data_IF_643803726111
#
_entry.id   IF_643803726111
#
_cell.length_a   1.000
_cell.length_b   1.000
_cell.length_c   1.000
_cell.angle_alpha   90.00
_cell.angle_beta   90.00
_cell.angle_gamma   90.00
#
_symmetry.space_group_name_H-M   'P 1'
#
loop_
_entity.id
_entity.type
_entity.pdbx_description
1 polymer ?
#
# COMPACT_ATOMS: atom_id res chain seq x y z
N UNK A 1 112.02 -7.78 -71.33
CA UNK A 1 111.01 -7.27 -71.55
C UNK A 1 110.23 -8.60 -71.10
N UNK A 2 109.66 -8.71 -69.82
CA UNK A 2 108.89 -9.00 -69.04
C UNK A 2 108.01 -8.43 -68.03
N UNK A 3 108.43 -6.97 -67.56
CA UNK A 3 107.47 -6.20 -66.95
C UNK A 3 106.11 -5.27 -67.06
N UNK A 4 105.74 -5.17 -68.53
CA UNK A 4 104.57 -4.83 -69.18
C UNK A 4 103.27 -5.77 -68.99
N UNK A 5 103.41 -6.88 -69.38
CA UNK A 5 102.20 -7.96 -69.26
C UNK A 5 101.43 -8.02 -67.97
N UNK A 6 102.21 -7.92 -66.44
CA UNK A 6 101.37 -8.13 -65.35
C UNK A 6 100.58 -6.80 -65.35
N UNK A 7 101.03 -6.13 -65.12
CA UNK A 7 100.30 -4.67 -64.77
C UNK A 7 98.51 -4.26 -65.37
N UNK A 8 98.63 -5.10 -67.11
CA UNK A 8 97.41 -4.60 -67.24
C UNK A 8 96.30 -5.65 -66.83
N UNK A 9 96.93 -7.33 -66.38
CA UNK A 9 95.78 -7.84 -66.28
C UNK A 9 95.70 -7.93 -64.62
N UNK A 10 96.16 -7.32 -64.01
CA UNK A 10 96.10 -6.85 -62.54
C UNK A 10 94.91 -5.73 -62.62
N UNK A 11 95.38 -4.61 -63.90
CA UNK A 11 94.18 -3.77 -63.58
C UNK A 11 92.76 -4.14 -63.86
N UNK A 12 92.95 -5.13 -64.78
CA UNK A 12 91.46 -6.01 -65.62
C UNK A 12 90.99 -7.37 -64.39
N UNK A 13 91.72 -8.01 -63.70
CA UNK A 13 90.84 -8.88 -62.85
C UNK A 13 90.53 -7.93 -61.49
N UNK A 14 91.25 -7.02 -61.22
CA UNK A 14 90.35 -5.68 -60.14
C UNK A 14 88.86 -4.98 -60.64
N UNK A 15 88.70 -4.74 -61.58
CA UNK A 15 87.52 -4.31 -62.14
C UNK A 15 86.43 -5.53 -61.94
N UNK A 16 86.70 -6.49 -62.34
CA UNK A 16 86.46 -7.53 -62.75
C UNK A 16 85.66 -8.14 -60.81
N UNK A 17 86.39 -8.14 -60.48
CA UNK A 17 85.90 -8.84 -58.74
C UNK A 17 84.96 -7.37 -58.19
N UNK A 18 85.33 -6.02 -58.17
CA UNK A 18 84.53 -4.65 -57.91
C UNK A 18 83.22 -4.84 -58.08
N UNK A 19 83.03 -5.39 -59.60
CA UNK A 19 81.56 -5.84 -60.30
C UNK A 19 81.15 -6.76 -59.58
N UNK A 20 81.57 -7.97 -59.61
CA UNK A 20 81.26 -9.18 -58.92
C UNK A 20 80.43 -9.13 -57.56
N UNK A 21 81.03 -8.16 -56.56
CA UNK A 21 81.32 -7.92 -55.63
C UNK A 21 80.11 -7.15 -54.88
N UNK A 22 80.08 -6.17 -56.05
CA UNK A 22 78.84 -5.24 -55.91
C UNK A 22 77.16 -5.73 -56.34
N UNK A 23 77.50 -7.12 -57.61
CA UNK A 23 76.36 -7.45 -58.07
C UNK A 23 75.46 -8.34 -56.65
N UNK A 24 76.86 -9.04 -55.92
CA UNK A 24 76.44 -9.95 -55.13
C UNK A 24 75.46 -9.55 -53.97
N UNK A 25 76.03 -8.09 -53.17
CA UNK A 25 75.52 -7.81 -51.98
C UNK A 25 74.36 -6.97 -52.70
N UNK A 26 74.07 -6.62 -53.89
CA UNK A 26 73.09 -6.21 -54.58
C UNK A 26 71.70 -6.95 -54.15
N UNK A 27 71.59 -8.17 -54.93
CA UNK A 27 71.47 -9.61 -54.79
C UNK A 27 70.74 -10.06 -53.42
N UNK A 28 71.44 -10.07 -52.75
CA UNK A 28 71.42 -10.72 -51.16
C UNK A 28 70.51 -9.60 -50.41
N UNK A 29 70.91 -8.02 -50.54
CA UNK A 29 70.24 -6.72 -49.98
C UNK A 29 68.69 -6.85 -50.75
N UNK A 30 68.53 -7.51 -51.92
CA UNK A 30 66.94 -7.78 -52.44
C UNK A 30 66.10 -8.63 -52.14
N UNK A 31 67.14 -9.72 -52.13
CA UNK A 31 66.63 -11.24 -51.46
C UNK A 31 66.17 -11.12 -49.82
N UNK A 32 66.91 -10.67 -48.96
CA UNK A 32 66.85 -10.28 -47.92
C UNK A 32 65.36 -8.96 -47.79
N UNK A 33 65.02 -8.04 -48.50
CA UNK A 33 63.80 -7.20 -48.86
C UNK A 33 62.89 -7.72 -48.95
N UNK A 34 63.11 -9.19 -49.75
CA UNK A 34 61.93 -9.78 -50.55
C UNK A 34 61.34 -10.99 -49.59
N UNK A 35 62.56 -11.29 -48.62
CA UNK A 35 62.18 -12.36 -47.31
C UNK A 35 61.18 -11.69 -46.38
N UNK A 36 61.95 -10.44 -46.29
CA UNK A 36 61.07 -9.93 -44.80
C UNK A 36 59.72 -9.59 -45.52
N UNK A 37 59.37 -9.04 -46.71
CA UNK A 37 58.24 -8.71 -47.37
C UNK A 37 57.55 -9.72 -47.43
N UNK A 38 57.85 -11.14 -47.72
CA UNK A 38 57.28 -12.43 -47.58
C UNK A 38 56.96 -12.83 -46.04
N UNK A 39 57.47 -12.20 -45.35
CA UNK A 39 57.22 -12.73 -43.33
C UNK A 39 55.94 -12.01 -42.89
N UNK A 40 56.61 -10.61 -43.40
CA UNK A 40 54.80 -9.39 -43.23
C UNK A 40 54.09 -9.87 -43.33
N UNK A 41 54.03 -9.88 -44.84
CA UNK A 41 52.67 -10.63 -45.68
C UNK A 41 52.26 -11.91 -45.04
N UNK A 42 53.10 -12.91 -44.69
CA UNK A 42 52.53 -14.22 -43.80
C UNK A 42 52.31 -14.00 -42.38
N UNK A 43 53.02 -13.30 -42.02
CA UNK A 43 52.70 -13.55 -40.11
C UNK A 43 52.29 -12.20 -39.83
N UNK A 44 52.00 -11.22 -40.36
CA UNK A 44 51.04 -9.94 -39.61
C UNK A 44 49.54 -10.94 -39.84
N UNK A 45 49.11 -11.75 -40.64
CA UNK A 45 47.48 -11.81 -40.93
C UNK A 45 47.58 -12.89 -39.88
N UNK A 46 48.75 -13.85 -39.22
CA UNK A 46 48.39 -14.94 -38.34
C UNK A 46 48.30 -14.04 -37.43
N UNK A 47 48.98 -12.96 -37.08
CA UNK A 47 49.16 -12.39 -35.69
C UNK A 47 47.66 -11.75 -35.16
N UNK A 48 47.35 -11.15 -36.21
CA UNK A 48 45.97 -9.95 -36.11
C UNK A 48 44.68 -11.44 -36.12
N UNK A 49 44.87 -12.57 -36.76
CA UNK A 49 43.78 -13.74 -36.73
C UNK A 49 43.91 -14.21 -35.12
N UNK A 50 44.77 -14.43 -34.35
CA UNK A 50 45.44 -14.42 -33.59
C UNK A 50 44.65 -13.42 -32.03
N UNK A 51 44.52 -12.61 -32.51
CA UNK A 51 44.07 -11.69 -31.33
C UNK A 51 42.82 -11.22 -32.01
N UNK A 52 41.97 -11.27 -32.62
CA UNK A 52 40.97 -11.10 -33.21
C UNK A 52 39.94 -12.68 -32.40
N UNK A 53 40.56 -14.07 -32.39
CA UNK A 53 39.98 -15.23 -32.10
C UNK A 53 40.49 -14.78 -30.27
N UNK A 54 41.28 -14.54 -30.28
CA UNK A 54 41.58 -14.31 -28.43
C UNK A 54 40.43 -12.90 -27.70
N UNK A 55 40.41 -11.92 -28.48
CA UNK A 55 39.05 -10.97 -28.75
C UNK A 55 37.60 -11.48 -28.47
N UNK A 56 37.42 -12.54 -29.66
CA UNK A 56 35.92 -13.40 -29.22
C UNK A 56 35.73 -14.37 -28.12
N UNK A 57 36.96 -15.06 -27.70
CA UNK A 57 37.11 -15.96 -26.54
C UNK A 57 36.86 -15.22 -25.38
N UNK A 58 37.32 -13.80 -25.06
CA UNK A 58 36.93 -12.99 -23.95
C UNK A 58 35.26 -12.73 -24.04
N UNK A 59 35.00 -12.51 -25.47
CA UNK A 59 33.80 -11.67 -25.21
C UNK A 59 32.62 -12.83 -25.02
N UNK A 60 32.94 -14.17 -25.68
CA UNK A 60 32.30 -15.06 -25.01
C UNK A 60 32.21 -15.54 -23.67
N UNK A 61 33.36 -15.37 -23.15
CA UNK A 61 33.46 -15.25 -21.50
C UNK A 61 32.63 -14.44 -20.53
N UNK A 62 32.75 -13.68 -21.47
CA UNK A 62 32.14 -12.11 -20.97
C UNK A 62 30.44 -12.39 -20.88
N UNK A 63 29.76 -12.69 -22.18
CA UNK A 63 28.45 -12.99 -22.09
C UNK A 63 28.15 -14.55 -21.50
N UNK A 64 29.26 -15.13 -21.44
CA UNK A 64 28.52 -16.69 -20.61
C UNK A 64 28.32 -16.36 -19.00
N UNK A 65 29.33 -15.27 -18.85
CA UNK A 65 29.01 -15.11 -17.08
C UNK A 65 28.02 -13.60 -16.72
N UNK A 66 27.57 -13.36 -17.79
CA UNK A 66 26.06 -12.61 -17.51
C UNK A 66 24.88 -13.11 -16.38
N UNK A 67 24.65 -14.74 -17.11
CA UNK A 67 23.66 -14.98 -16.47
C UNK A 67 24.14 -15.50 -14.85
N UNK A 68 25.22 -16.07 -14.69
CA UNK A 68 25.63 -15.74 -13.17
C UNK A 68 25.52 -15.00 -12.27
N UNK A 69 26.23 -13.27 -12.70
CA UNK A 69 26.43 -11.59 -12.47
C UNK A 69 25.07 -11.46 -12.38
N UNK A 70 23.73 -11.78 -13.13
CA UNK A 70 22.55 -11.58 -12.86
C UNK A 70 21.88 -12.03 -11.90
N UNK A 71 22.15 -13.53 -11.62
CA UNK A 71 21.68 -14.25 -11.01
C UNK A 71 22.13 -13.78 -9.15
N UNK A 72 23.42 -13.71 -9.13
CA UNK A 72 24.27 -13.01 -8.03
C UNK A 72 23.39 -11.80 -7.55
N UNK A 73 23.50 -10.59 -8.82
CA UNK A 73 22.69 -9.47 -8.45
C UNK A 73 21.31 -9.76 -7.96
N UNK A 74 20.26 -10.64 -8.35
CA UNK A 74 19.04 -10.88 -8.28
C UNK A 74 18.81 -11.61 -6.90
N UNK A 75 20.12 -11.94 -6.80
CA UNK A 75 19.85 -13.07 -4.77
C UNK A 75 20.14 -12.03 -4.21
N UNK A 76 21.61 -11.19 -4.34
CA UNK A 76 21.88 -9.87 -3.41
C UNK A 76 20.60 -8.75 -3.46
N UNK A 77 19.89 -8.59 -4.39
CA UNK A 77 19.05 -7.58 -4.42
C UNK A 77 17.38 -8.41 -3.84
N UNK A 78 17.62 -9.77 -3.82
CA UNK A 78 16.20 -10.27 -3.08
C UNK A 78 16.71 -10.30 -1.65
N UNK A 79 18.10 -11.01 -0.99
CA UNK A 79 18.75 -10.50 -0.15
C UNK A 79 18.29 -9.36 0.84
N UNK A 80 19.04 -8.38 -0.12
CA UNK A 80 19.22 -6.70 0.50
C UNK A 80 17.44 -6.20 0.90
N UNK A 81 16.43 -6.57 -0.39
CA UNK A 81 15.12 -6.69 -0.02
C UNK A 81 14.53 -7.63 1.01
N UNK A 82 15.22 -8.66 1.70
CA UNK A 82 14.67 -9.61 2.65
C UNK A 82 15.43 -8.79 3.73
N UNK A 83 16.03 -8.52 4.06
CA UNK A 83 17.30 -7.94 5.12
C UNK A 83 16.51 -6.04 5.15
N UNK A 84 15.87 -5.79 4.61
CA UNK A 84 14.63 -4.49 4.82
C UNK A 84 13.27 -5.40 5.21
N UNK A 85 12.73 -6.34 4.99
CA UNK A 85 11.73 -7.08 5.82
C UNK A 85 11.86 -7.96 7.13
N UNK A 86 12.79 -7.07 7.95
CA UNK A 86 12.83 -7.85 9.47
C UNK A 86 11.53 -7.72 10.14
N UNK A 87 10.41 -7.24 9.85
CA UNK A 87 9.51 -7.52 10.32
C UNK A 87 8.09 -8.35 9.76
N UNK A 88 8.43 -9.06 8.94
CA UNK A 88 7.39 -9.92 8.25
C UNK A 88 7.70 -11.01 9.25
N UNK A 89 6.38 -11.17 9.54
CA UNK A 89 5.96 -13.20 10.19
C UNK A 89 4.33 -13.40 9.46
N UNK A 90 4.51 -14.78 9.13
CA UNK A 90 3.23 -15.53 8.59
C UNK A 90 2.84 -16.48 9.77
N UNK A 91 1.92 -16.42 9.85
CA UNK A 91 0.80 -17.54 10.51
C UNK A 91 0.95 -18.81 10.05
N UNK A 92 1.14 -19.67 10.63
CA UNK A 92 0.45 -21.19 10.19
C UNK A 92 -1.09 -21.09 9.48
N UNK A 93 -1.43 -22.21 8.60
CA UNK A 93 -3.10 -22.18 8.44
C UNK A 93 -3.79 -23.08 10.01
N UNK A 94 -2.90 -24.01 10.12
CA UNK A 94 -3.33 -24.69 11.93
C UNK A 94 -3.63 -23.34 12.85
N UNK A 95 -2.41 -22.71 12.87
CA UNK A 95 -2.31 -21.79 14.06
C UNK A 95 -3.49 -20.85 13.82
N UNK A 96 -4.01 -20.16 12.79
CA UNK A 96 -4.79 -19.54 12.26
C UNK A 96 -6.33 -20.38 12.50
N UNK A 97 -6.77 -21.22 12.24
CA UNK A 97 -7.69 -21.74 12.57
C UNK A 97 -8.21 -22.04 13.95
N UNK A 98 -6.91 -22.27 14.53
CA UNK A 98 -7.34 -22.74 16.16
C UNK A 98 -7.80 -21.12 16.94
N UNK A 99 -7.14 -19.70 16.43
CA UNK A 99 -7.09 -18.50 16.82
C UNK A 99 -8.64 -18.29 16.47
N UNK A 100 -9.00 -18.30 15.00
CA UNK A 100 -10.52 -18.21 14.79
C UNK A 100 -11.31 -18.36 15.22
N UNK A 101 -11.25 -20.18 15.72
CA UNK A 101 -12.25 -20.76 16.73
C UNK A 101 -12.47 -19.84 17.88
N UNK A 102 -11.08 -19.79 18.22
CA UNK A 102 -11.29 -19.39 19.78
C UNK A 102 -11.85 -17.26 19.47
N UNK A 103 -11.67 -16.79 18.85
CA UNK A 103 -12.35 -15.55 18.31
C UNK A 103 -13.58 -15.67 18.43
N UNK A 104 -14.33 -16.49 17.45
CA UNK A 104 -15.31 -16.51 17.18
C UNK A 104 -16.41 -17.04 18.47
N UNK A 105 -15.88 -18.06 18.89
CA UNK A 105 -16.56 -18.17 20.74
C UNK A 105 -16.74 -16.76 21.64
N UNK A 106 -15.43 -16.26 21.35
CA UNK A 106 -15.20 -14.98 22.13
C UNK A 106 -16.62 -14.45 21.68
N UNK A 107 -16.41 -13.63 20.12
CA UNK A 107 -17.37 -12.99 20.06
C UNK A 107 -18.92 -12.94 20.23
N UNK A 108 -18.99 -14.56 20.16
CA UNK A 108 -20.45 -14.81 20.34
C UNK A 108 -21.32 -14.77 21.34
N UNK A 109 -20.03 -15.50 22.82
CA UNK A 109 -20.30 -14.67 24.14
C UNK A 109 -20.10 -13.49 24.17
N UNK A 110 -19.94 -12.53 23.43
CA UNK A 110 -19.38 -11.02 23.71
C UNK A 110 -20.75 -10.56 23.57
N UNK A 111 -21.74 -11.08 22.62
CA UNK A 111 -22.78 -10.53 21.77
C UNK A 111 -24.49 -11.15 22.83
N UNK A 112 -23.59 -11.62 23.33
CA UNK A 112 -24.95 -12.31 24.58
C UNK A 112 -24.58 -11.50 25.82
N UNK A 113 -23.69 -10.90 26.06
CA UNK A 113 -23.39 -9.91 27.37
C UNK A 113 -23.92 -8.45 27.74
N UNK A 114 -23.85 -8.39 28.61
CA UNK A 114 -24.69 -7.27 28.58
C UNK A 114 -23.87 -5.98 28.08
N UNK A 115 -24.65 -5.11 27.24
CA UNK A 115 -23.65 -4.61 25.80
C UNK A 115 -23.27 -3.46 26.52
N UNK A 116 -23.73 -2.93 27.67
CA UNK A 116 -22.88 -1.47 28.12
C UNK A 116 -21.97 -1.91 28.11
N UNK A 117 -20.89 -2.93 28.23
CA UNK A 117 -19.84 -3.31 28.76
C UNK A 117 -18.43 -3.31 27.64
N UNK A 118 -17.30 -2.19 27.82
CA UNK A 118 -16.48 -2.36 26.98
C UNK A 118 -16.06 -4.28 26.92
N UNK A 119 -15.86 -4.62 25.75
CA UNK A 119 -15.86 -6.03 25.55
C UNK A 119 -14.59 -6.03 24.31
N UNK A 120 -13.45 -7.01 25.19
CA UNK A 120 -11.92 -6.51 24.40
C UNK A 120 -11.28 -7.98 24.87
N UNK A 121 -10.72 -8.97 24.06
CA UNK A 121 -10.03 -10.11 24.15
C UNK A 121 -8.62 -9.70 24.22
N UNK A 122 -8.38 -10.16 25.94
CA UNK A 122 -7.19 -9.49 26.46
C UNK A 122 -5.74 -10.71 25.69
N UNK A 123 -5.19 -10.28 25.02
CA UNK A 123 -3.84 -11.84 24.82
C UNK A 123 -3.14 -11.86 26.48
N UNK A 124 -3.24 -13.29 25.92
CA UNK A 124 -1.95 -13.62 27.36
C UNK A 124 -0.88 -12.52 27.60
N UNK A 125 -0.47 -12.49 28.72
CA UNK A 125 0.24 -11.95 29.05
C UNK A 125 -0.06 -10.33 29.96
N UNK A 126 -0.92 -10.06 29.52
CA UNK A 126 -1.37 -8.37 29.32
C UNK A 126 -2.57 -8.78 29.77
N UNK A 127 -3.02 -9.24 31.44
CA UNK A 127 -3.97 -9.88 32.37
C UNK A 127 -4.21 -8.79 33.14
N UNK A 128 -5.13 -7.15 32.88
CA UNK A 128 -5.17 -6.60 34.26
C UNK A 128 -6.44 -6.24 34.56
N UNK A 129 -6.14 -6.24 35.82
CA UNK A 129 -7.08 -6.24 37.07
C UNK A 129 -8.44 -5.21 37.00
N UNK A 130 -8.36 -4.12 35.52
CA UNK A 130 -9.65 -3.27 35.68
C UNK A 130 -10.84 -3.80 35.10
N UNK A 131 -11.72 -3.02 36.31
CA UNK A 131 -13.10 -3.96 36.21
C UNK A 131 -13.85 -3.60 34.82
N UNK A 132 -14.87 -3.72 34.48
CA UNK A 132 -15.47 -3.75 33.16
C UNK A 132 -15.99 -2.15 33.04
N UNK A 133 -15.50 -1.29 32.13
CA UNK A 133 -15.97 0.25 31.52
C UNK A 133 -17.56 -0.11 31.28
N UNK A 134 -18.18 0.88 31.33
CA UNK A 134 -19.13 1.22 30.97
C UNK A 134 -19.31 1.79 29.81
N UNK A 135 -20.03 1.30 28.97
CA UNK A 135 -20.29 2.45 27.56
C UNK A 135 -21.48 3.15 27.66
N UNK A 136 -21.23 4.18 26.50
CA UNK A 136 -23.12 4.58 26.36
C UNK A 136 -23.65 4.12 25.40
N UNK A 137 -24.71 4.30 25.15
CA UNK A 137 -25.92 3.28 23.90
C UNK A 137 -25.09 3.57 22.38
N UNK A 138 -24.52 4.50 22.09
CA UNK A 138 -23.65 4.71 20.74
C UNK A 138 -22.57 4.10 20.82
N UNK A 139 -21.84 3.83 22.09
CA UNK A 139 -20.10 3.15 21.66
C UNK A 139 -20.56 1.99 21.87
N UNK A 140 -21.98 1.33 22.76
CA UNK A 140 -22.06 -0.43 23.00
C UNK A 140 -22.75 -0.74 21.67
N UNK A 141 -23.93 0.31 20.72
CA UNK A 141 -23.96 -0.23 19.14
C UNK A 141 -22.39 -0.04 18.49
N UNK A 142 -21.98 0.80 18.15
CA UNK A 142 -20.67 0.33 17.58
C UNK A 142 -19.99 -0.38 17.41
N UNK A 143 -19.79 -0.82 19.12
CA UNK A 143 -18.77 -1.87 19.33
C UNK A 143 -19.68 -3.18 18.76
N UNK A 144 -20.60 -3.65 19.40
CA UNK A 144 -21.85 -4.79 18.69
C UNK A 144 -21.77 -4.79 16.94
N UNK A 145 -21.85 -3.55 16.48
CA UNK A 145 -21.96 -3.51 14.94
C UNK A 145 -20.30 -4.12 14.19
N UNK A 146 -19.35 -3.35 15.30
CA UNK A 146 -17.70 -4.05 14.96
C UNK A 146 -17.67 -5.56 14.99
N UNK A 147 -18.20 -5.89 16.15
CA UNK A 147 -17.76 -7.40 15.88
C UNK A 147 -18.83 -8.44 15.19
N UNK A 148 -20.55 -7.73 14.87
CA UNK A 148 -20.59 -8.36 13.69
C UNK A 148 -20.05 -8.27 12.63
N UNK A 149 -19.54 -7.36 12.06
CA UNK A 149 -18.45 -7.19 11.06
C UNK A 149 -17.87 -8.19 10.32
N UNK A 150 -16.92 -8.96 11.76
CA UNK A 150 -16.11 -10.00 11.82
C UNK A 150 -16.54 -11.17 11.40
N UNK A 151 -16.96 -11.32 10.09
CA UNK A 151 -17.37 -12.41 9.06
C UNK A 151 -16.50 -13.51 8.57
N UNK A 152 -15.41 -13.04 7.79
CA UNK A 152 -14.78 -13.94 7.18
C UNK A 152 -13.38 -14.44 8.19
N UNK A 153 -12.57 -15.55 7.98
CA UNK A 153 -11.34 -16.10 8.70
C UNK A 153 -10.55 -14.77 9.46
N UNK A 154 -10.10 -14.21 8.12
CA UNK A 154 -8.89 -12.88 8.00
C UNK A 154 -9.67 -11.52 8.73
N UNK A 155 -11.49 -11.40 8.87
CA UNK A 155 -11.38 -10.54 9.75
C UNK A 155 -11.42 -10.55 11.27
N UNK A 156 -12.17 -11.98 11.17
CA UNK A 156 -12.09 -12.50 12.76
C UNK A 156 -10.36 -12.46 13.04
N UNK A 157 -9.65 -12.32 12.51
CA UNK A 157 -7.87 -12.39 13.06
C UNK A 157 -7.51 -11.14 13.23
N UNK A 158 -8.19 -10.30 12.11
CA UNK A 158 -7.92 -8.55 12.24
C UNK A 158 -8.37 -8.39 13.54
N UNK A 159 -9.57 -8.34 13.81
CA UNK A 159 -10.45 -7.71 14.90
C UNK A 159 -9.32 -8.14 16.08
N UNK A 160 -8.67 -9.59 16.52
CA UNK A 160 -7.90 -10.00 17.36
C UNK A 160 -6.89 -9.24 17.52
N UNK A 161 -6.28 -9.09 16.34
CA UNK A 161 -4.90 -7.91 16.19
C UNK A 161 -5.00 -6.37 16.83
N UNK A 162 -6.16 -5.95 16.57
CA UNK A 162 -6.72 -4.97 16.77
C UNK A 162 -6.86 -4.80 18.39
N UNK A 163 -7.58 -5.88 19.60
CA UNK A 163 -7.79 -5.98 20.81
C UNK A 163 -6.39 -6.26 21.21
N UNK A 164 -5.54 -6.77 21.05
CA UNK A 164 -3.89 -6.90 21.15
C UNK A 164 -3.30 -5.45 21.18
N UNK A 165 -3.23 -4.47 20.33
CA UNK A 165 -2.46 -3.50 20.42
C UNK A 165 -3.52 -2.29 21.21
N UNK A 166 -4.70 -2.50 21.09
CA UNK A 166 -5.15 -1.61 21.99
C UNK A 166 -4.89 -1.70 23.44
N UNK A 167 -4.74 -3.51 23.84
CA UNK A 167 -4.15 -3.67 25.02
C UNK A 167 -2.59 -3.26 25.41
N UNK A 168 -2.38 -3.26 24.17
CA UNK A 168 -0.72 -2.64 24.74
C UNK A 168 -0.48 -1.48 24.54
N UNK A 169 -1.45 -0.73 23.92
CA UNK A 169 -1.25 1.07 23.68
C UNK A 169 -1.79 1.30 25.51
N UNK A 170 -2.57 0.56 25.95
CA UNK A 170 -3.22 0.87 27.13
C UNK A 170 -2.34 0.48 28.12
N UNK A 171 -1.82 -0.62 28.02
CA UNK A 171 -0.58 -0.96 29.01
C UNK A 171 0.46 0.21 29.01
N UNK A 172 1.11 0.20 27.79
CA UNK A 172 1.89 1.61 27.46
C UNK A 172 1.70 2.80 28.52
N UNK A 173 0.10 3.17 27.92
CA UNK A 173 0.02 4.40 28.91
C UNK A 173 0.07 4.64 30.21
N UNK A 174 -0.65 3.27 30.64
CA UNK A 174 -0.62 3.00 31.95
C UNK A 174 1.11 3.24 33.00
N UNK A 175 1.90 2.48 32.19
CA UNK A 175 3.34 2.44 32.19
C UNK A 175 4.12 3.96 31.93
N UNK A 176 3.10 5.22 32.14
CA UNK A 176 3.69 6.35 31.67
C UNK A 176 4.13 7.03 30.63
N UNK A 177 3.85 5.88 29.56
CA UNK A 177 4.80 6.53 27.92
C UNK A 177 3.70 6.97 27.62
N UNK A 178 3.57 7.46 26.47
CA UNK A 178 2.78 8.34 25.54
C UNK A 178 1.62 7.19 24.83
N UNK A 179 0.43 7.69 24.63
CA UNK A 179 -0.28 6.50 24.16
C UNK A 179 0.37 6.19 22.16
N UNK A 180 -0.04 4.92 21.94
CA UNK A 180 0.68 4.12 21.25
C UNK A 180 -0.31 4.95 19.72
N UNK A 181 1.01 5.82 18.72
CA UNK A 181 0.28 6.11 17.63
C UNK A 181 0.29 4.60 16.87
N UNK A 182 -0.84 4.35 16.36
CA UNK A 182 -0.85 3.39 14.83
C UNK A 182 -1.76 3.47 13.88
N UNK A 183 -1.46 3.00 12.98
CA UNK A 183 -2.72 2.13 11.57
C UNK A 183 -2.62 0.59 11.34
N UNK A 184 -3.58 0.23 12.03
CA UNK A 184 -3.95 -1.17 11.56
C UNK A 184 -4.31 -1.37 10.46
N UNK A 185 -4.15 -2.09 9.27
CA UNK A 185 -4.60 -2.53 7.76
C UNK A 185 -4.39 -4.32 8.17
N UNK A 186 -5.19 -4.80 7.03
CA UNK A 186 -4.85 -6.23 6.78
C UNK A 186 -4.63 -6.13 5.01
N UNK A 187 -3.95 -6.73 4.37
CA UNK A 187 -3.47 -6.61 3.78
C UNK A 187 -3.15 -8.28 3.24
N UNK A 188 -3.99 -8.27 1.89
CA UNK A 188 -3.72 -9.19 0.91
C UNK A 188 -2.12 -10.13 0.28
N UNK A 189 -1.81 -10.51 0.67
CA UNK A 189 0.09 -11.53 -0.16
C UNK A 189 -0.01 -11.59 -1.54
N UNK A 190 0.67 -10.84 -2.01
CA UNK A 190 1.00 -11.11 -3.63
C UNK A 190 1.62 -12.35 -3.84
N UNK A 191 1.15 -13.06 -4.71
CA UNK A 191 1.97 -14.05 -5.15
C UNK A 191 2.91 -14.76 -4.55
N UNK A 192 4.10 -13.87 -4.82
CA UNK A 192 5.28 -13.93 -4.48
C UNK A 192 5.92 -14.11 -3.08
N UNK A 193 4.79 -13.37 -2.30
CA UNK A 193 5.02 -13.70 -0.79
C UNK A 193 4.41 -14.53 0.03
N UNK A 194 3.52 -15.43 -1.02
CA UNK A 194 2.82 -16.46 -0.49
C UNK A 194 3.17 -18.01 -0.29
N UNK A 195 3.06 -18.27 0.72
CA UNK A 195 3.88 -19.64 0.95
C UNK A 195 2.92 -21.05 1.30
N UNK A 196 3.40 -22.23 1.05
CA UNK A 196 2.06 -22.70 1.51
C UNK A 196 2.31 -23.73 2.83
N UNK A 197 0.72 -23.53 3.19
CA UNK A 197 0.43 -24.12 4.68
C UNK A 197 0.21 -22.97 5.75
N UNK A 198 0.55 -21.40 5.06
CA UNK A 198 0.51 -19.83 5.27
C UNK A 198 -0.88 -19.50 5.35
N UNK A 199 -1.57 -18.67 5.95
CA UNK A 199 -2.48 -17.67 5.57
C UNK A 199 -2.13 -16.63 4.55
N UNK A 200 -2.57 -16.07 3.80
CA UNK A 200 -2.39 -15.73 2.07
C UNK A 200 -2.48 -13.68 2.74
N UNK A 201 -2.47 -13.60 4.15
CA UNK A 201 -3.48 -12.19 4.79
C UNK A 201 -2.77 -12.33 6.19
N UNK A 202 -2.62 -10.69 6.05
CA UNK A 202 -0.75 -10.32 6.60
C UNK A 202 -1.58 -8.48 7.49
N UNK A 203 -1.72 -8.79 8.62
CA UNK A 203 -1.70 -7.57 9.41
C UNK A 203 -1.01 -5.95 9.66
N UNK A 204 -0.74 -4.97 8.07
CA UNK A 204 0.53 -4.37 8.38
C UNK A 204 -0.04 -3.21 9.41
N UNK A 205 1.23 -3.21 10.40
CA UNK A 205 0.96 -2.36 11.74
C UNK A 205 2.11 -0.78 11.24
N UNK A 206 1.48 -0.09 10.73
CA UNK A 206 2.43 1.71 10.22
C UNK A 206 2.27 2.48 12.08
N UNK A 207 3.58 2.75 12.60
CA UNK A 207 3.97 3.33 14.12
C UNK A 207 5.43 3.53 13.74
N UNK A 208 5.29 4.78 14.65
CA UNK A 208 6.52 5.50 14.88
C UNK A 208 7.14 4.30 16.34
N UNK A 209 6.59 3.73 16.52
CA UNK A 209 6.85 2.96 17.99
C UNK A 209 7.26 1.47 17.89
N UNK A 210 7.90 1.11 16.38
CA UNK A 210 8.22 -0.40 15.96
C UNK A 210 8.32 -1.31 17.10
N UNK A 211 9.44 -1.27 17.43
CA UNK A 211 10.88 -1.42 18.67
C UNK A 211 9.91 -1.94 19.78
N UNK A 212 9.24 -1.27 20.54
CA UNK A 212 8.39 -1.70 21.57
C UNK A 212 7.11 -2.79 21.22
N UNK A 213 6.28 -2.65 19.42
CA UNK A 213 5.19 -3.25 19.41
C UNK A 213 5.64 -4.64 18.81
N UNK A 214 6.98 -4.79 18.11
CA UNK A 214 7.32 -6.12 17.43
C UNK A 214 7.53 -6.75 18.24
N UNK A 215 8.44 -6.89 19.40
CA UNK A 215 8.51 -7.67 20.43
C UNK A 215 7.63 -8.22 21.73
N UNK A 216 6.28 -7.85 21.30
CA UNK A 216 5.50 -8.06 22.48
C UNK A 216 4.76 -8.57 21.55
N UNK A 217 4.20 -8.71 19.69
CA UNK A 217 3.49 -9.37 18.98
C UNK A 217 4.44 -10.68 18.40
N UNK A 218 5.40 -10.53 18.85
CA UNK A 218 6.32 -11.59 18.17
C UNK A 218 6.28 -12.74 19.73
N UNK A 219 5.98 -12.34 20.24
CA UNK A 219 5.63 -13.68 21.68
C UNK A 219 4.14 -13.97 21.48
N UNK A 220 3.22 -13.41 20.94
CA UNK A 220 1.61 -13.66 20.66
C UNK A 220 1.48 -14.18 19.31
N UNK A 221 2.54 -14.32 18.30
CA UNK A 221 2.15 -15.06 17.04
C UNK A 221 1.01 -16.04 16.93
N UNK A 222 0.88 -17.24 17.95
CA UNK A 222 0.32 -18.04 17.54
C UNK A 222 -1.06 -17.99 18.32
N UNK A 223 -1.13 -17.10 19.18
CA UNK A 223 -2.45 -16.46 19.65
C UNK A 223 -2.96 -15.65 18.68
N UNK A 224 -2.17 -14.47 17.91
CA UNK A 224 -2.98 -13.93 17.06
C UNK A 224 -3.51 -14.67 15.50
N UNK A 225 -2.93 -15.88 15.70
CA UNK A 225 -3.05 -16.64 14.15
C UNK A 225 -3.03 -16.02 12.71
N UNK A 226 -2.50 -14.84 13.11
CA UNK A 226 -2.71 -13.98 11.58
C UNK A 226 -1.03 -13.50 11.69
N UNK A 227 -0.54 -13.64 10.36
CA UNK A 227 0.94 -12.91 10.13
C UNK A 227 0.83 -11.34 10.35
N UNK A 228 2.03 -10.72 10.75
CA UNK A 228 1.93 -9.43 10.97
C UNK A 228 3.22 -8.66 9.92
N UNK A 229 3.25 -7.63 9.63
CA UNK A 229 4.18 -6.68 8.60
C UNK A 229 4.05 -5.47 9.22
N UNK A 230 5.23 -4.62 9.40
CA UNK A 230 5.82 -3.27 9.78
C UNK A 230 5.77 -2.50 8.31
N UNK A 231 4.99 -1.32 8.29
CA UNK A 231 4.97 -0.56 7.54
C UNK A 231 5.40 0.83 7.69
N UNK A 232 5.65 1.83 6.41
CA UNK A 232 6.18 2.87 7.10
C UNK A 232 5.04 3.85 7.47
N UNK A 233 5.27 4.22 8.97
CA UNK A 233 4.15 5.32 9.45
C UNK A 233 4.12 6.43 8.64
N UNK A 234 3.11 6.82 8.21
CA UNK A 234 2.60 8.58 8.19
C UNK A 234 1.43 8.56 8.60
N UNK A 235 1.40 10.02 9.57
CA UNK A 235 0.60 10.67 10.24
C UNK A 235 -0.32 11.06 9.32
N UNK A 236 -1.69 10.51 10.22
CA UNK A 236 -2.84 11.23 9.46
C UNK A 236 -3.64 12.24 9.63
N UNK A 237 -4.12 13.32 9.35
CA UNK A 237 -4.79 14.75 9.84
C UNK A 237 -6.33 14.26 9.56
N UNK A 238 -7.23 14.87 10.54
CA UNK A 238 -8.19 15.37 9.70
C UNK A 238 -8.62 16.88 9.27
N UNK A 239 -9.62 16.97 8.55
CA UNK A 239 -9.61 18.41 7.80
C UNK A 239 -11.21 18.83 8.01
N UNK A 240 -11.34 19.34 9.68
CA UNK A 240 -12.38 20.22 9.80
C UNK A 240 -12.97 20.99 9.02
N UNK A 241 -14.50 21.16 9.04
CA UNK A 241 -14.81 22.45 8.13
C UNK A 241 -16.35 22.32 8.04
N UNK A 242 -16.99 23.59 7.94
CA UNK A 242 -18.80 24.14 7.47
C UNK A 242 -18.51 25.05 6.54
N UNK A 243 -19.26 25.19 5.70
CA UNK A 243 -19.94 26.38 4.79
C UNK A 243 -19.79 27.72 4.72
N UNK A 244 -19.97 27.90 5.68
CA UNK A 244 -20.55 29.49 6.50
C UNK A 244 -19.25 30.56 6.32
N UNK A 245 -17.88 29.78 6.86
CA UNK A 245 -16.59 30.37 7.25
C UNK A 245 -15.87 30.57 5.96
N UNK A 246 -14.76 31.37 5.31
CA UNK A 246 -14.38 31.42 4.39
C UNK A 246 -13.05 30.25 4.35
N UNK A 247 -12.48 30.18 5.55
CA UNK A 247 -10.99 29.82 6.07
C UNK A 247 -11.15 28.00 6.27
N UNK A 248 -12.27 27.17 6.51
CA UNK A 248 -12.14 25.91 6.84
C UNK A 248 -13.03 25.68 6.27
N UNK A 249 -12.48 24.38 5.19
CA UNK A 249 -13.53 23.59 3.52
C UNK A 249 -13.78 22.24 4.31
N UNK A 250 -14.62 21.66 4.30
CA UNK A 250 -15.36 20.50 4.53
C UNK A 250 -16.53 19.87 3.58
N UNK A 251 -16.94 18.34 3.24
CA UNK A 251 -17.80 18.01 1.93
C UNK A 251 -19.16 17.69 2.79
N UNK A 252 -20.32 18.05 1.81
CA UNK A 252 -21.40 17.14 1.83
C UNK A 252 -21.93 16.91 0.30
N UNK A 253 -21.54 15.72 -0.17
CA UNK A 253 -21.84 15.57 -1.42
C UNK A 253 -23.67 14.32 -1.82
N UNK A 254 -24.43 14.28 -0.88
CA UNK A 254 -25.49 13.89 -0.73
C UNK A 254 -26.42 13.79 0.82
N UNK A 255 -27.53 13.04 0.43
CA UNK A 255 -28.47 12.75 1.64
C UNK A 255 -28.32 11.59 1.78
N UNK A 256 -28.95 10.84 3.10
CA UNK A 256 -29.98 10.04 3.07
C UNK A 256 -31.47 9.96 3.10
N UNK A 257 -32.28 9.14 2.61
CA UNK A 257 -34.32 9.40 2.45
C UNK A 257 -34.44 8.49 3.37
N UNK A 258 -35.31 8.86 4.55
CA UNK A 258 -35.62 7.68 5.43
C UNK A 258 -37.39 6.84 4.94
N UNK A 259 -37.98 5.76 5.65
CA UNK A 259 -39.19 5.57 5.06
C UNK A 259 -40.36 6.71 5.75
N UNK A 260 -40.10 7.30 6.13
CA UNK A 260 -41.04 8.39 6.58
C UNK A 260 -40.97 9.62 5.09
N UNK A 261 -39.85 9.59 4.25
CA UNK A 261 -40.17 9.99 3.13
C UNK A 261 -38.70 12.02 3.69
N UNK A 262 -38.62 11.76 4.88
CA UNK A 262 -37.19 12.53 5.58
C UNK A 262 -36.46 12.40 4.76
N UNK A 263 -35.52 13.50 4.63
CA UNK A 263 -34.05 13.91 4.03
C UNK A 263 -33.06 14.68 4.95
N UNK A 264 -32.36 13.95 4.95
CA UNK A 264 -31.10 14.32 6.16
C UNK A 264 -29.37 14.19 5.15
N UNK A 265 -29.18 14.78 5.17
CA UNK A 265 -27.12 15.40 4.77
C UNK A 265 -26.33 14.38 5.47
N UNK A 266 -25.96 13.73 4.74
CA UNK A 266 -24.58 12.26 5.45
C UNK A 266 -23.10 13.25 5.31
N UNK A 267 -22.73 13.52 6.58
CA UNK A 267 -21.05 14.15 6.38
C UNK A 267 -20.58 13.53 7.48
N UNK A 268 -19.26 14.26 7.94
CA UNK A 268 -18.84 13.71 9.19
C UNK A 268 -18.98 15.08 10.37
N UNK A 269 -18.70 14.38 11.68
CA UNK A 269 -19.48 14.81 12.74
C UNK A 269 -18.63 16.22 12.54
N UNK A 270 -17.20 16.07 12.58
CA UNK A 270 -15.52 17.08 12.78
C UNK A 270 -15.88 17.98 11.83
N UNK A 271 -16.43 17.67 10.58
CA UNK A 271 -16.92 18.83 9.67
C UNK A 271 -17.92 19.70 10.02
N UNK A 272 -19.24 19.68 11.20
CA UNK A 272 -19.62 20.38 11.68
C UNK A 272 -19.59 20.86 12.97
N UNK A 273 -18.64 21.73 13.68
CA UNK A 273 -18.07 22.02 14.90
C UNK A 273 -19.66 22.57 15.58
N UNK A 274 -20.42 22.96 14.60
CA UNK A 274 -21.41 23.88 15.51
C UNK A 274 -22.43 24.09 14.51
N UNK A 275 -23.95 23.22 14.81
CA UNK A 275 -24.78 23.02 13.64
C UNK A 275 -25.99 22.61 14.23
N UNK A 276 -27.10 23.58 14.59
CA UNK A 276 -28.28 23.18 15.29
C UNK A 276 -29.31 22.96 15.17
N UNK A 277 -29.05 21.86 13.36
CA UNK A 277 -29.68 21.17 12.50
C UNK A 277 -29.29 19.46 12.95
N UNK A 278 -28.21 18.77 13.56
CA UNK A 278 -27.38 17.73 13.73
C UNK A 278 -28.19 17.22 14.65
N UNK A 279 -28.67 15.96 14.21
CA UNK A 279 -29.71 14.69 15.10
C UNK A 279 -29.05 14.12 15.98
N UNK A 280 -27.82 14.17 16.09
CA UNK A 280 -26.95 13.65 16.87
C UNK A 280 -26.33 14.54 17.62
N UNK A 281 -26.34 16.00 17.99
CA UNK A 281 -25.41 17.15 18.78
C UNK A 281 -24.56 16.77 19.24
N UNK A 282 -24.78 15.75 20.45
CA UNK A 282 -23.75 14.85 22.01
C UNK A 282 -23.16 13.98 21.59
N UNK A 283 -22.80 13.23 20.41
CA UNK A 283 -22.05 12.97 19.73
C UNK A 283 -20.43 13.40 19.76
N UNK A 284 -20.09 13.35 20.62
CA UNK A 284 -18.41 13.82 20.57
C UNK A 284 -17.76 12.75 19.88
N UNK A 285 -17.06 12.85 18.22
CA UNK A 285 -16.71 11.64 17.93
C UNK A 285 -15.65 11.34 18.80
N UNK A 286 -15.41 9.88 19.54
CA UNK A 286 -15.12 8.83 20.40
C UNK A 286 -14.45 8.33 19.45
N UNK A 287 -13.07 7.51 20.09
CA UNK A 287 -12.37 6.12 19.26
C UNK A 287 -13.30 5.23 19.16
N UNK A 288 -14.42 4.91 19.68
CA UNK A 288 -15.21 3.65 19.72
C UNK A 288 -16.68 4.04 18.60
N UNK A 289 -16.76 5.33 18.23
CA UNK A 289 -18.24 5.96 17.51
C UNK A 289 -17.40 6.28 15.65
N UNK A 290 -18.26 6.04 14.83
CA UNK A 290 -18.02 6.32 13.45
C UNK A 290 -18.20 8.09 13.89
N UNK A 291 -17.33 8.78 12.98
CA UNK A 291 -17.63 10.31 12.73
C UNK A 291 -18.34 10.58 11.34
N UNK A 292 -19.34 10.63 12.02
CA UNK A 292 -20.47 10.79 10.92
C UNK A 292 -21.74 11.12 11.62
N UNK A 293 -22.30 12.35 10.98
CA UNK A 293 -23.69 12.91 11.22
C UNK A 293 -24.77 12.75 10.64
N UNK A 294 -25.73 13.11 10.99
CA UNK A 294 -27.24 13.35 10.15
C UNK A 294 -27.34 14.63 10.38
N UNK A 295 -27.96 15.68 8.99
CA UNK A 295 -28.12 17.21 9.42
C UNK A 295 -29.68 17.13 8.53
N UNK A 296 -30.51 17.75 9.59
CA UNK A 296 -32.06 17.89 8.75
C UNK A 296 -31.97 19.03 7.53
N UNK A 297 -32.46 18.44 6.50
CA UNK A 297 -32.41 19.28 5.09
C UNK A 297 -33.70 20.35 4.79
N UNK A 298 -34.71 19.66 5.91
CA UNK A 298 -36.26 20.81 5.85
C UNK A 298 -36.04 22.25 6.63
N UNK A 299 -34.59 22.34 7.01
CA UNK A 299 -34.24 23.53 8.06
C UNK A 299 -34.19 24.53 6.69
N UNK A 300 -33.30 24.36 5.64
CA UNK A 300 -32.53 25.04 4.87
C UNK A 300 -31.19 25.29 4.59
N UNK A 301 -30.48 24.72 5.37
CA UNK A 301 -29.04 24.69 5.28
C UNK A 301 -28.29 24.53 3.95
N UNK A 302 -28.70 23.50 3.38
CA UNK A 302 -28.69 22.57 2.62
C UNK A 302 -29.59 22.37 1.10
N UNK A 303 -29.45 22.97 0.24
CA UNK A 303 -31.06 22.69 -0.59
C UNK A 303 -29.51 22.32 -2.50
N UNK A 304 -30.08 21.36 -2.51
CA UNK A 304 -29.21 20.55 -3.75
C UNK A 304 -30.54 20.19 -4.80
N UNK A 305 -29.93 19.48 -5.95
CA UNK A 305 -30.85 18.65 -6.58
C UNK A 305 -30.14 17.20 -5.86
N UNK A 306 -31.56 16.44 -6.49
CA UNK A 306 -30.88 15.36 -5.75
C UNK A 306 -30.87 14.36 -6.88
N UNK A 307 -30.03 13.34 -6.94
CA UNK A 307 -30.12 12.28 -8.36
C UNK A 307 -30.19 11.14 -8.00
N UNK A 308 -29.89 9.94 -8.67
CA UNK A 308 -30.61 8.44 -8.06
C UNK A 308 -30.02 8.06 -7.19
N UNK A 309 -31.35 7.30 -6.37
CA UNK A 309 -30.80 6.55 -5.09
C UNK A 309 -29.40 5.58 -5.78
N UNK A 310 -28.23 5.47 -4.72
CA UNK A 310 -27.21 4.40 -4.56
C UNK A 310 -26.92 3.04 -3.80
N UNK A 311 -27.29 2.27 -4.42
CA UNK A 311 -27.28 1.16 -3.61
C UNK A 311 -25.63 1.36 -2.74
N UNK A 312 -26.12 0.29 -1.35
CA UNK A 312 -24.64 0.36 -0.42
C UNK A 312 -23.97 -0.83 -0.90
N UNK A 313 -22.33 -0.51 -0.99
CA UNK A 313 -21.79 -2.02 -0.95
C UNK A 313 -21.73 -2.80 0.33
N UNK A 314 -22.04 -4.24 0.26
CA UNK A 314 -22.02 -4.83 0.81
C UNK A 314 -20.88 -6.00 1.24
N UNK A 315 -20.77 -6.27 2.44
CA UNK A 315 -19.69 -6.49 2.45
C UNK A 315 -18.89 -7.87 1.76
N UNK A 316 -20.02 -8.59 1.27
CA UNK A 316 -19.39 -9.95 0.09
C UNK A 316 -18.70 -9.07 -0.91
N UNK A 317 -18.96 -7.87 -1.28
CA UNK A 317 -17.91 -7.42 -2.25
C UNK A 317 -17.10 -6.56 -2.34
N UNK A 318 -16.95 -6.07 -0.85
CA UNK A 318 -15.76 -5.65 -0.70
C UNK A 318 -14.35 -6.73 -0.79
N UNK A 319 -14.62 -8.07 -0.64
CA UNK A 319 -13.38 -9.07 -1.37
C UNK A 319 -13.30 -9.00 -2.86
N UNK A 320 -14.26 -8.42 -3.93
CA UNK A 320 -13.92 -8.19 -4.99
C UNK A 320 -13.14 -6.76 -5.35
N UNK A 321 -13.76 -5.71 -4.87
CA UNK A 321 -12.99 -4.42 -4.71
C UNK A 321 -11.71 -4.89 -4.04
N UNK A 322 -10.87 -5.24 -2.97
CA UNK A 322 -9.53 -5.34 -2.92
C UNK A 322 -8.73 -6.46 -3.55
N UNK A 323 -9.78 -7.16 -4.17
CA UNK A 323 -8.79 -8.32 -4.94
C UNK A 323 -8.60 -8.13 -6.73
N UNK A 324 -9.80 -7.23 -6.88
CA UNK A 324 -9.65 -6.83 -8.59
C UNK A 324 -9.19 -5.69 -8.57
N UNK A 325 -8.85 -4.63 -7.70
CA UNK A 325 -8.11 -3.36 -7.54
C UNK A 325 -9.42 -2.46 -8.49
N UNK A 326 -10.96 -2.78 -8.26
CA UNK A 326 -11.92 -2.20 -8.62
C UNK A 326 -11.93 -0.60 -8.81
N UNK A 327 -12.31 0.25 -9.75
CA UNK A 327 -12.32 1.61 -9.44
C UNK A 327 -13.06 2.29 -8.67
N UNK A 328 -12.74 2.97 -7.33
CA UNK A 328 -13.64 3.83 -6.89
C UNK A 328 -13.88 5.34 -7.05
N UNK A 329 -14.77 6.09 -6.98
CA UNK A 329 -14.77 7.49 -7.39
C UNK A 329 -15.16 8.47 -6.36
N UNK A 330 -14.67 9.71 -6.42
CA UNK A 330 -14.91 10.17 -5.00
C UNK A 330 -16.16 11.08 -5.98
N UNK A 331 -17.54 11.30 -4.88
CA UNK A 331 -18.55 12.47 -5.24
C UNK A 331 -18.28 13.62 -3.90
N UNK A 332 -18.37 14.69 -4.10
CA UNK A 332 -18.20 15.99 -3.39
C UNK A 332 -16.52 15.69 -3.48
N UNK A 333 -16.50 17.31 -3.04
CA UNK A 333 -15.52 17.76 -2.25
C UNK A 333 -14.61 18.36 -3.46
N UNK A 334 -13.35 18.38 -3.98
CA UNK A 334 -12.90 18.79 -4.88
C UNK A 334 -12.96 17.98 -6.20
N UNK A 335 -12.90 18.55 -7.57
CA UNK A 335 -12.90 17.48 -8.77
C UNK A 335 -12.96 15.78 -8.36
N UNK A 336 -13.97 15.32 -9.00
CA UNK A 336 -13.52 13.43 -9.08
C UNK A 336 -11.85 13.01 -9.58
N UNK A 337 -11.97 12.53 -8.52
CA UNK A 337 -10.71 11.40 -8.74
C UNK A 337 -11.00 10.16 -8.59
N UNK A 338 -10.21 9.26 -8.92
CA UNK A 338 -10.25 7.91 -9.27
C UNK A 338 -9.03 7.21 -8.33
N UNK A 339 -9.46 6.33 -7.89
CA UNK A 339 -8.94 5.58 -6.30
C UNK A 339 -9.61 4.18 -7.37
N UNK A 340 -8.49 3.18 -5.91
CA UNK A 340 -8.60 2.13 -5.51
C UNK A 340 -9.15 1.67 -4.17
N UNK A 341 -9.58 0.96 -3.24
CA UNK A 341 -9.59 0.11 -2.48
C UNK A 341 -8.53 -0.65 -1.95
N UNK A 342 -7.27 0.03 -0.90
CA UNK A 342 -6.47 -1.06 -1.18
C UNK A 342 -6.43 -1.84 0.20
N UNK A 343 -6.52 -1.67 1.45
CA UNK A 343 -6.49 -2.48 2.73
C UNK A 343 -8.13 -2.22 3.40
N UNK A 344 -8.00 -3.14 4.16
CA UNK A 344 -9.47 -3.01 5.16
C UNK A 344 -8.73 -2.68 6.54
N UNK A 345 -9.21 -1.84 6.91
CA UNK A 345 -8.56 -0.71 7.98
C UNK A 345 -9.71 -1.25 9.69
N UNK A 346 -9.33 -1.98 10.51
CA UNK A 346 -10.12 -2.47 12.09
C UNK A 346 -9.66 -0.78 12.99
N UNK A 347 -8.68 -0.12 12.71
CA UNK A 347 -7.91 0.42 13.45
C UNK A 347 -6.96 1.84 13.08
N UNK A 348 -7.73 2.78 13.30
CA UNK A 348 -6.48 3.97 12.81
C UNK A 348 -6.33 5.39 13.54
N UNK A 349 -4.71 6.06 13.94
CA UNK A 349 -5.08 6.81 14.43
C UNK A 349 -5.34 8.18 13.66
N UNK A 350 -5.68 8.85 13.81
CA UNK A 350 -6.02 10.31 13.23
C UNK A 350 -5.78 11.59 14.45
N UNK A 351 -4.95 12.61 13.85
CA UNK A 351 -4.79 13.56 15.15
C UNK A 351 -4.66 13.58 16.67
N UNK A 352 -3.94 12.04 16.76
CA UNK A 352 -3.28 11.53 17.67
C UNK A 352 -4.64 10.68 18.68
N UNK A 353 -6.25 10.60 17.77
CA UNK A 353 -7.30 9.71 18.04
C UNK A 353 -7.26 8.78 17.54
N UNK A 354 -7.36 7.30 18.34
CA UNK A 354 -7.10 6.23 18.03
C UNK A 354 -8.82 5.39 17.09
N UNK A 355 -9.76 5.57 15.87
CA UNK A 355 -10.12 5.12 15.48
C UNK A 355 -10.92 3.43 15.37
N UNK A 356 -12.11 2.81 15.92
CA UNK A 356 -11.88 1.44 15.57
C UNK A 356 -13.04 1.12 14.67
N UNK A 357 -13.64 2.14 14.63
CA UNK A 357 -15.22 1.76 13.58
C UNK A 357 -14.38 1.00 11.81
N UNK A 358 -14.99 -0.42 11.65
CA UNK A 358 -14.73 -0.35 9.82
C UNK A 358 -14.34 0.28 9.23
N UNK A 359 -13.71 0.40 8.43
CA UNK A 359 -12.88 1.65 7.28
C UNK A 359 -12.36 0.70 6.51
N UNK A 360 -11.70 1.37 5.50
CA UNK A 360 -10.89 1.20 4.20
C UNK A 360 -10.32 1.82 4.16
N UNK A 361 -8.96 1.99 3.36
CA UNK A 361 -8.07 2.32 2.80
C UNK A 361 -8.06 2.93 1.10
N UNK A 362 -8.42 3.99 0.76
CA UNK A 362 -8.10 4.04 -0.55
C UNK A 362 -7.02 5.12 -0.88
N UNK A 363 -6.47 4.66 -2.10
CA UNK A 363 -5.33 5.21 -2.50
C UNK A 363 -5.52 5.96 -4.20
N UNK A 364 -5.14 7.15 -4.80
CA UNK A 364 -4.86 7.34 -5.64
C UNK A 364 -5.04 6.45 -6.49
N UNK A 365 -5.50 6.15 -8.08
CA UNK A 365 -5.18 5.39 -8.95
C UNK A 365 -4.11 5.96 -9.92
N UNK A 366 -2.90 5.23 -9.93
CA UNK A 366 -1.65 5.75 -11.17
C UNK A 366 -1.79 5.11 -12.31
N UNK A 367 -2.18 6.13 -13.25
CA UNK A 367 -2.30 5.10 -14.67
C UNK A 367 -1.15 5.92 -15.46
N UNK A 368 -0.80 4.68 -16.02
CA UNK A 368 0.93 5.06 -17.34
C UNK A 368 0.03 5.70 -18.45
N UNK A 369 0.28 6.52 -18.81
CA UNK A 369 0.12 7.09 -20.25
C UNK A 369 1.14 6.97 -21.14
N UNK A 370 0.92 6.00 -22.12
CA UNK A 370 1.84 6.23 -23.63
C UNK A 370 3.06 5.11 -22.66
N UNK A 371 2.77 4.14 -21.97
CA UNK A 371 3.32 3.49 -21.37
C UNK A 371 4.69 3.74 -20.81
N UNK A 372 5.20 4.69 -20.67
CA UNK A 372 5.89 5.35 -19.89
C UNK A 372 5.72 6.49 -19.08
N UNK A 373 4.93 7.31 -18.84
CA UNK A 373 4.65 8.47 -17.77
C UNK A 373 2.90 7.57 -16.79
N UNK A 374 4.40 7.73 -15.96
CA UNK A 374 2.84 7.55 -14.57
C UNK A 374 2.27 9.16 -14.35
N UNK A 375 0.75 9.03 -14.29
CA UNK A 375 -0.21 9.98 -14.04
C UNK A 375 -1.31 9.51 -12.98
N UNK A 376 -1.45 10.47 -11.97
CA UNK A 376 -0.57 11.67 -11.72
C UNK A 376 1.19 11.28 -11.25
N UNK A 377 1.80 12.78 -12.29
CA UNK A 377 3.05 12.50 -11.77
C UNK A 377 3.16 12.46 -10.04
N UNK A 378 3.41 13.86 -9.72
CA UNK A 378 2.47 14.01 -8.08
C UNK A 378 2.23 12.78 -7.05
N UNK A 379 2.83 12.99 -5.58
CA UNK A 379 1.93 11.63 -4.52
C UNK A 379 0.66 12.95 -4.49
N UNK A 380 -0.30 13.44 -4.93
CA UNK A 380 -1.51 13.75 -4.19
C UNK A 380 -1.98 12.47 -3.98
N UNK A 381 -2.81 12.52 -2.87
CA UNK A 381 -3.71 11.82 -2.17
C UNK A 381 -5.09 11.36 -2.80
N UNK A 382 -5.81 10.68 -2.27
CA UNK A 382 -7.04 10.21 -2.99
C UNK A 382 -7.99 11.34 -2.60
N UNK A 383 -7.75 12.06 -1.27
CA UNK A 383 -8.54 13.26 -0.88
C UNK A 383 -7.27 14.14 -0.77
N UNK A 384 -7.87 15.35 -0.27
CA UNK A 384 -7.09 16.76 0.08
C UNK A 384 -7.73 17.09 1.08
N UNK A 385 -7.19 18.44 1.53
CA UNK A 385 -7.64 19.00 2.69
C UNK A 385 -9.13 19.88 2.39
N UNK A 386 -10.16 19.12 3.15
CA UNK A 386 -11.93 19.77 2.67
C UNK A 386 -12.67 18.53 2.38
N UNK A 387 -11.85 17.11 1.67
CA UNK A 387 -12.87 16.44 1.55
C UNK A 387 -13.35 15.92 2.44
N UNK A 388 -13.21 15.55 3.83
CA UNK A 388 -14.15 15.40 4.69
C UNK A 388 -15.43 15.24 4.03
N UNK A 389 -16.07 14.21 4.84
CA UNK A 389 -17.38 13.98 4.65
C UNK A 389 -17.87 13.63 2.69
N UNK A 390 -16.71 13.63 1.82
CA UNK A 390 -17.28 13.37 0.34
C UNK A 390 -17.42 12.00 0.12
N UNK A 391 -18.37 11.17 -0.58
CA UNK A 391 -18.39 10.27 -0.47
C UNK A 391 -17.70 9.41 -1.45
N UNK A 392 -17.46 8.35 -1.50
CA UNK A 392 -16.38 6.86 -2.33
C UNK A 392 -17.92 6.28 -2.84
N UNK A 393 -17.65 6.08 -4.21
CA UNK A 393 -18.71 5.52 -4.83
C UNK A 393 -17.56 4.35 -6.03
N UNK A 394 -18.43 3.11 -5.39
CA UNK A 394 -18.06 1.80 -7.03
C UNK A 394 -18.52 1.67 -7.47
N UNK A 395 -18.01 0.97 -8.54
CA UNK A 395 -18.51 0.72 -9.88
C UNK A 395 -18.85 -0.56 -9.73
N UNK A 396 -19.57 -1.40 -9.62
CA UNK A 396 -20.05 -2.41 -9.00
C UNK A 396 -20.93 -3.53 -10.48
N UNK A 397 -21.17 -4.28 -11.13
CA UNK A 397 -21.86 -4.93 -12.07
C UNK A 397 -22.69 -3.53 -12.68
N UNK A 398 -22.02 -2.71 -13.45
CA UNK A 398 -22.43 -1.37 -14.22
C UNK A 398 -23.32 -0.54 -13.81
N UNK A 399 -23.22 -0.77 -12.48
CA UNK A 399 -24.09 0.00 -11.13
C UNK A 399 -22.97 1.42 -10.68
N UNK A 400 -23.23 2.44 -10.08
CA UNK A 400 -22.56 2.79 -8.75
C UNK A 400 -23.11 2.62 -7.93
N UNK A 401 -22.40 2.35 -6.52
CA UNK A 401 -22.71 1.92 -5.19
C UNK A 401 -22.07 2.65 -3.95
N UNK A 402 -22.73 3.05 -3.46
CA UNK A 402 -21.86 3.73 -2.29
C UNK A 402 -21.14 3.02 -1.27
N UNK A 403 -19.52 2.99 -1.36
CA UNK A 403 -18.82 2.46 -0.44
C UNK A 403 -18.65 2.75 0.72
N UNK A 404 -18.58 4.42 1.15
CA UNK A 404 -18.54 4.54 2.28
C UNK A 404 -18.61 6.69 2.25
N UNK A 405 -17.68 7.17 3.67
CA UNK A 405 -17.74 8.19 3.50
C UNK A 405 -16.04 8.27 4.19
N UNK A 406 -15.58 9.84 3.02
CA UNK A 406 -14.20 9.87 3.33
C UNK A 406 -14.03 10.83 4.74
N UNK A 407 -13.28 9.91 6.30
CA UNK A 407 -12.75 10.08 7.35
C UNK A 407 -11.88 11.36 7.34
N UNK A 408 -10.61 10.72 7.11
CA UNK A 408 -9.91 11.53 6.61
C UNK A 408 -8.27 11.12 6.09
N UNK A 409 -7.20 11.37 5.97
CA UNK A 409 -6.25 10.48 5.12
C UNK A 409 -4.53 11.11 5.37
N UNK A 410 -3.73 10.43 4.65
CA UNK A 410 -2.13 10.47 4.27
C UNK A 410 -1.87 11.30 3.37
N UNK A 411 -1.02 11.88 2.74
CA UNK A 411 -0.68 12.19 1.00
C UNK A 411 -0.83 10.32 0.36
N UNK A 412 -1.13 9.81 1.08
CA UNK A 412 -0.57 8.32 0.43
C UNK A 412 -2.17 8.00 0.06
N UNK A 413 -2.85 7.86 0.86
CA UNK A 413 -4.47 6.88 1.04
C UNK A 413 -5.44 8.32 1.94
N UNK A 414 -6.86 7.23 1.77
CA UNK A 414 -7.58 8.25 2.70
C UNK A 414 -8.50 6.87 3.52
N UNK A 415 -8.81 7.61 4.46
CA UNK A 415 -9.43 6.42 5.46
C UNK A 415 -11.31 6.78 4.61
N UNK A 416 -11.54 5.91 4.66
CA UNK A 416 -12.99 5.54 4.31
C UNK A 416 -13.82 5.00 5.26
N UNK A 417 -14.95 5.47 5.90
CA UNK A 417 -15.79 4.65 7.05
C UNK A 417 -16.54 4.07 6.18
N UNK A 418 -16.69 2.61 5.82
CA UNK A 418 -17.82 1.59 5.20
C UNK A 418 -19.15 2.03 5.37
N UNK A 419 -20.07 1.83 4.40
CA UNK A 419 -21.48 2.66 4.10
C UNK A 419 -22.28 1.30 5.21
N UNK A 420 -22.06 0.38 4.90
CA UNK A 420 -23.09 -1.07 5.40
C UNK A 420 -22.85 -0.73 7.27
N UNK A 421 -21.77 -1.28 7.58
CA UNK A 421 -21.86 -0.74 8.98
C UNK A 421 -22.60 0.46 9.40
N UNK A 422 -22.02 1.45 8.75
CA UNK A 422 -22.40 2.74 9.15
C UNK A 422 -24.22 3.13 9.36
N UNK A 423 -24.35 2.52 8.19
CA UNK A 423 -25.96 2.72 8.11
C UNK A 423 -26.92 1.84 9.26
N UNK A 424 -26.32 0.53 9.54
CA UNK A 424 -26.65 -0.15 10.40
C UNK A 424 -26.56 0.80 11.80
N UNK A 425 -25.63 1.49 12.51
CA UNK A 425 -25.44 2.37 13.76
C UNK A 425 -26.40 3.37 13.24
N UNK A 426 -26.17 4.41 12.56
CA UNK A 426 -27.32 5.25 11.98
C UNK A 426 -28.59 4.64 11.80
N UNK A 427 -29.06 3.67 11.38
CA UNK A 427 -30.25 3.50 12.14
C UNK A 427 -30.99 2.78 13.32
N UNK A 428 -29.92 2.27 14.12
CA UNK A 428 -29.64 1.97 15.52
C UNK A 428 -29.86 4.05 16.08
N UNK A 429 -29.43 4.65 15.72
CA UNK A 429 -29.54 5.81 16.53
C UNK A 429 -30.83 6.93 16.29
N UNK A 430 -31.63 6.45 14.71
CA UNK A 430 -32.94 6.72 14.44
C UNK A 430 -34.06 5.72 14.82
N UNK A 431 -33.44 4.74 14.97
CA UNK A 431 -34.50 4.09 16.33
C UNK A 431 -34.65 4.59 17.07
N UNK A 432 -33.33 4.81 17.99
CA UNK A 432 -33.92 5.07 19.15
C UNK A 432 -34.43 6.69 19.55
N UNK A 433 -34.92 7.56 18.49
CA UNK A 433 -35.58 8.59 18.29
C UNK A 433 -36.88 8.60 18.28
N UNK A 434 -36.73 7.86 17.19
CA UNK A 434 -38.15 7.07 16.35
C UNK A 434 -38.00 5.86 15.72
N UNK A 435 -38.67 4.84 16.77
CA UNK A 435 -38.61 3.26 16.13
C UNK A 435 -39.23 2.81 14.91
N UNK A 436 -40.06 3.63 14.33
CA UNK A 436 -40.22 3.06 12.70
C UNK A 436 -39.11 4.10 12.00
N UNK A 437 -38.37 4.76 12.18
CA UNK A 437 -37.51 5.38 11.56
C UNK A 437 -36.29 4.93 11.09
N UNK A 438 -35.89 4.27 9.37
CA UNK A 438 -35.01 3.76 9.13
C UNK A 438 -34.85 4.68 7.78
N UNK A 439 -33.10 4.20 7.23
CA UNK A 439 -32.75 4.84 6.16
C UNK A 439 -33.00 3.82 4.95
N UNK A 440 -34.07 4.49 4.04
CA UNK A 440 -34.12 3.62 2.97
C UNK A 440 -33.45 3.72 1.03
N UNK A 441 -32.76 4.67 1.25
CA UNK A 441 -32.32 5.08 0.53
C UNK A 441 -30.89 6.23 0.88
N UNK A 442 -29.91 6.44 -0.29
CA UNK A 442 -28.30 6.76 -0.10
C UNK A 442 -29.08 7.68 -1.51
N UNK A 443 -28.87 9.27 -1.45
CA UNK A 443 -28.99 9.90 -2.59
C UNK A 443 -28.25 10.97 -2.89
N UNK A 444 -27.21 11.20 -3.89
CA UNK A 444 -26.03 11.92 -3.89
C UNK A 444 -26.69 13.46 -4.20
N UNK A 445 -25.93 14.63 -4.12
CA UNK A 445 -26.24 15.54 -5.02
C UNK A 445 -26.21 15.33 -6.50
N UNK A 446 -26.71 15.84 -7.16
CA UNK A 446 -26.56 16.35 -8.85
C UNK A 446 -25.25 17.71 -8.77
N UNK A 447 -24.51 17.13 -9.48
CA UNK A 447 -23.64 18.40 -9.95
C UNK A 447 -23.85 19.38 -10.46
N UNK A 448 -23.89 20.58 -10.06
CA UNK A 448 -24.37 21.71 -10.30
C UNK A 448 -23.15 22.47 -11.70
#
# INVERSE_FOLDING_TARGET
>A
MRKSFIWVLIRRIRILNFRFFKRRNYIMFQLGQLLTAILRIIVVPFIGLYYFFAAIGQLAFFLASIPSLLLTLVSSAIVLLRSRSSGLFLASIADALAAESGRRSFIERSLLTDRQIKIRETPPLFETPEGPRRLSNAEASAQEIRLRYQKERETVLFGRAGDALQTLSEFATRSGETSLEYSLSLRKLSFWERRQGYLDWVVTIATPHRELIEGHLLRLKEWLGIGVEFGAYSPATLHRACRDTPEEMGTIAGGVKTVSDLLYALTCKHVLPRCDHDIFPTLSPGADIPDATLINMHDGCFAGHFGSALPIVEQSFLSDLYAEGRYVTRLGGASPVEGYVENRVSEYTIDGTLYSFPACTVAVRRRRILGLFVYPRTSKGFSKKGDSGSWVVAGLGGKNSFLGLIHGGTERFSYVILAEPLFEFLNDRLAAINPSERISNVIPFEDR
#
